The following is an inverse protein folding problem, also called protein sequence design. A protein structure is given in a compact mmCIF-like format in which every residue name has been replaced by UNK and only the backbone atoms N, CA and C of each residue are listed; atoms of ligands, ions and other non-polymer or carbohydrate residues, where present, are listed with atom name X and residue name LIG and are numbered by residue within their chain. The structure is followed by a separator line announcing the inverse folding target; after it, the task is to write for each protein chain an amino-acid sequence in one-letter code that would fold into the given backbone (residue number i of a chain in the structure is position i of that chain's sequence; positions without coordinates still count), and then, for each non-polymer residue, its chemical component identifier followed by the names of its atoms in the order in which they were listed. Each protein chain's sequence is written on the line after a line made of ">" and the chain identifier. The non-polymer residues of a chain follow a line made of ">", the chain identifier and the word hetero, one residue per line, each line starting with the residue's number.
data_IF_477035864047
#
_entry.id   IF_477035864047
#
_cell.length_a   1.000
_cell.length_b   1.000
_cell.length_c   1.000
_cell.angle_alpha   90.00
_cell.angle_beta   90.00
_cell.angle_gamma   90.00
#
_symmetry.space_group_name_H-M   'P 1'
#
loop_
_entity.id
_entity.type
_entity.pdbx_description
1 polymer ?
#
# COMPACT_ATOMS: atom_id res chain seq x y z
N UNK A 1 -7.09 15.69 13.06
CA UNK A 1 -7.37 14.51 12.39
C UNK A 1 -8.61 14.49 11.18
N UNK A 2 -9.38 15.60 11.07
CA UNK A 2 -10.32 16.46 10.21
C UNK A 2 -9.77 17.32 8.99
N UNK A 3 -9.05 17.98 10.37
CA UNK A 3 -8.37 19.80 9.24
C UNK A 3 -7.15 18.70 8.55
N UNK A 4 -6.03 17.64 9.66
CA UNK A 4 -5.35 17.48 9.01
C UNK A 4 -5.04 17.02 7.38
N UNK A 5 -6.43 15.59 7.54
CA UNK A 5 -6.43 15.39 6.29
C UNK A 5 -7.09 15.94 5.28
N UNK A 6 -7.41 17.53 5.51
CA UNK A 6 -8.66 18.26 4.36
C UNK A 6 -6.81 19.14 3.77
N UNK A 7 -5.95 19.40 4.99
CA UNK A 7 -4.42 20.32 4.46
C UNK A 7 -3.69 19.20 3.40
N UNK A 8 -3.52 18.16 4.36
CA UNK A 8 -3.07 16.69 3.04
C UNK A 8 -2.90 16.81 1.90
N UNK A 9 -4.20 17.27 1.21
CA UNK A 9 -4.92 17.15 -0.04
C UNK A 9 -5.36 18.15 -1.07
N UNK A 10 -5.23 19.09 -0.02
CA UNK A 10 -4.52 20.22 -0.96
C UNK A 10 -3.10 21.07 -1.41
N UNK A 11 -2.30 20.06 -0.35
CA UNK A 11 -0.82 19.84 -0.72
C UNK A 11 -0.35 19.12 -1.79
N UNK A 12 -1.05 18.49 -1.98
CA UNK A 12 -1.16 17.12 -3.13
C UNK A 12 -0.66 16.50 -2.46
N UNK A 13 0.53 16.20 -1.23
CA UNK A 13 0.91 15.23 -0.21
C UNK A 13 0.27 13.97 0.01
N UNK A 14 -0.90 13.40 0.03
CA UNK A 14 -1.75 12.45 0.14
C UNK A 14 -3.23 12.67 -1.12
N UNK A 15 -3.35 11.53 -1.48
CA UNK A 15 -5.19 10.88 -1.69
C UNK A 15 -5.88 10.61 -0.85
N UNK A 16 -6.87 10.95 -0.08
CA UNK A 16 -7.32 10.08 0.87
C UNK A 16 -8.72 9.51 -0.06
N UNK A 17 -9.12 7.93 0.17
CA UNK A 17 -10.53 7.62 -0.59
C UNK A 17 -11.27 7.05 0.65
N UNK A 18 -12.58 7.60 0.54
CA UNK A 18 -13.51 7.24 1.96
C UNK A 18 -14.41 5.73 1.41
N UNK A 19 -14.91 5.04 2.61
CA UNK A 19 -15.59 3.76 2.35
C UNK A 19 -16.89 4.40 3.64
N UNK A 20 -18.09 4.73 2.55
CA UNK A 20 -19.51 4.60 2.76
C UNK A 20 -20.39 3.68 3.13
N UNK A 21 -20.75 3.33 4.23
CA UNK A 21 -21.85 2.14 4.43
C UNK A 21 -23.65 2.79 4.70
N UNK A 22 -23.61 2.59 4.16
CA UNK A 22 -25.61 3.01 4.15
C UNK A 22 -25.72 4.69 4.71
N UNK A 23 -24.88 5.58 4.50
CA UNK A 23 -24.17 6.87 4.61
C UNK A 23 -23.40 7.01 5.44
N UNK A 24 -23.55 6.03 6.57
CA UNK A 24 -22.40 6.02 7.52
C UNK A 24 -20.66 5.60 7.24
N UNK A 25 -19.66 6.97 7.57
CA UNK A 25 -18.48 6.60 7.44
C UNK A 25 -17.82 5.38 7.99
N UNK A 26 -17.85 4.06 7.24
CA UNK A 26 -16.97 2.58 7.41
C UNK A 26 -15.82 2.65 7.76
N UNK A 27 -14.53 3.26 6.54
CA UNK A 27 -13.53 3.23 6.73
C UNK A 27 -12.74 4.09 5.88
N UNK A 28 -11.62 4.56 5.37
CA UNK A 28 -10.55 5.19 4.92
C UNK A 28 -8.95 4.76 4.52
N UNK A 29 -8.75 4.87 2.94
CA UNK A 29 -7.25 4.38 2.99
C UNK A 29 -7.00 5.93 2.03
N UNK A 30 -5.72 6.05 2.53
CA UNK A 30 -4.53 6.93 2.06
C UNK A 30 -3.96 6.96 1.96
N UNK A 31 -3.59 7.20 0.22
CA UNK A 31 -1.82 6.70 -0.75
C UNK A 31 -1.04 7.92 -0.70
N UNK A 32 0.01 8.17 -0.82
CA UNK A 32 1.07 8.91 -1.29
C UNK A 32 2.44 7.70 -1.67
N UNK A 33 3.29 9.15 -2.54
CA UNK A 33 3.73 8.42 -3.18
C UNK A 33 5.76 8.02 -1.99
N UNK A 34 6.46 7.00 -1.92
CA UNK A 34 6.75 6.67 -1.49
C UNK A 34 8.75 5.85 -2.12
N UNK A 35 9.26 6.02 -1.08
CA UNK A 35 10.70 4.96 -1.53
C UNK A 35 10.90 4.47 -0.51
N UNK A 36 11.24 2.82 -0.99
CA UNK A 36 12.32 1.86 -0.32
C UNK A 36 13.79 1.35 -0.81
N UNK A 37 14.70 1.10 0.53
CA UNK A 37 15.93 1.15 0.13
C UNK A 37 16.31 -0.36 -0.70
N UNK A 38 17.06 -0.80 -1.34
CA UNK A 38 17.11 -1.81 -2.42
C UNK A 38 17.93 -2.63 -1.13
N UNK A 39 18.09 -2.48 -0.08
CA UNK A 39 18.77 -3.36 0.98
C UNK A 39 17.75 -4.11 1.81
N UNK A 40 16.63 -3.38 1.82
CA UNK A 40 15.17 -3.75 2.65
C UNK A 40 14.36 -4.98 1.80
N UNK A 41 14.79 -5.19 0.61
CA UNK A 41 13.90 -6.14 0.08
C UNK A 41 15.03 -7.03 -0.08
N UNK A 42 14.04 -7.82 0.13
CA UNK A 42 14.30 -9.72 -0.27
C UNK A 42 15.19 -9.84 -1.76
N UNK A 43 16.34 -10.16 -1.17
CA UNK A 43 16.99 -10.85 -3.03
C UNK A 43 16.39 -11.03 -3.81
N UNK A 44 15.17 -12.16 -3.64
CA UNK A 44 14.26 -12.57 -4.55
C UNK A 44 13.12 -11.75 -5.13
N UNK A 45 12.78 -10.53 -4.40
CA UNK A 45 11.83 -9.40 -5.30
C UNK A 45 12.35 -7.92 -5.32
N UNK A 46 14.28 -8.44 -5.36
CA UNK A 46 15.37 -7.44 -5.69
C UNK A 46 15.56 -7.15 -7.56
N UNK A 47 16.71 -5.84 -7.93
CA UNK A 47 16.58 -6.03 -9.43
C UNK A 47 18.26 -6.17 -9.46
N UNK A 48 18.84 -7.39 -9.81
CA UNK A 48 20.32 -7.61 -9.61
C UNK A 48 21.06 -6.24 -10.28
N UNK A 49 20.54 -5.45 -11.58
CA UNK A 49 20.95 -4.75 -12.54
C UNK A 49 20.02 -3.31 -12.48
N UNK A 50 19.54 -3.07 -10.87
CA UNK A 50 19.38 -1.71 -10.70
C UNK A 50 20.09 -0.76 -9.68
N UNK A 51 20.37 0.51 -10.63
CA UNK A 51 21.84 1.40 -10.15
C UNK A 51 21.42 2.03 -8.93
N UNK A 52 19.97 2.43 -9.25
CA UNK A 52 19.86 3.54 -7.33
C UNK A 52 19.45 2.88 -6.42
N UNK A 53 20.06 3.77 -5.21
CA UNK A 53 19.35 2.80 -3.96
C UNK A 53 18.16 2.90 -3.42
N UNK A 54 17.61 3.12 -4.22
CA UNK A 54 16.10 3.10 -3.60
C UNK A 54 15.01 2.63 -5.09
N UNK A 55 14.03 2.15 -4.35
CA UNK A 55 13.19 1.74 -5.80
C UNK A 55 11.71 2.35 -5.10
N UNK A 56 10.82 3.17 -6.08
CA UNK A 56 10.31 3.36 -6.12
C UNK A 56 8.66 3.00 -5.75
N UNK A 57 7.78 3.31 -4.79
CA UNK A 57 6.29 2.66 -4.61
C UNK A 57 4.98 3.87 -4.16
N UNK A 58 4.03 3.42 -4.35
CA UNK A 58 2.79 3.54 -3.62
C UNK A 58 2.90 3.12 -2.15
N UNK A 59 2.73 4.21 -1.05
CA UNK A 59 2.39 3.91 0.18
C UNK A 59 1.04 4.06 0.44
N UNK A 60 0.69 3.32 1.34
CA UNK A 60 -0.79 3.13 2.19
C UNK A 60 -0.25 3.80 3.59
N UNK A 61 -0.07 5.75 3.49
CA UNK A 61 -0.15 6.02 4.28
C UNK A 61 -0.95 5.95 5.61
N UNK A 62 -2.23 5.63 5.53
CA UNK A 62 -3.09 4.98 6.47
C UNK A 62 -4.33 4.06 5.83
N UNK A 63 -4.42 3.05 6.27
CA UNK A 63 -5.89 2.02 5.93
C UNK A 63 -6.18 2.09 7.33
N UNK A 64 -7.64 2.61 7.88
CA UNK A 64 -8.33 2.60 9.01
C UNK A 64 -9.94 2.18 8.78
N UNK A 65 -10.38 1.47 9.40
CA UNK A 65 -12.18 0.94 9.43
C UNK A 65 -12.70 1.65 10.81
N UNK A 66 -13.75 2.06 10.70
CA UNK A 66 -14.21 2.38 12.56
C UNK A 66 -14.92 1.20 12.80
N UNK A 67 -14.43 1.11 14.15
CA UNK A 67 -14.78 -0.12 14.60
C UNK A 67 -16.32 -0.75 14.66
N UNK A 68 -17.30 -0.14 14.82
CA UNK A 68 -18.27 -0.54 13.96
C UNK A 68 -18.98 -1.63 12.90
N UNK A 69 -17.86 -1.24 12.20
CA UNK A 69 -17.94 -2.02 10.74
C UNK A 69 -16.10 -3.23 10.32
N UNK A 70 -15.59 -3.22 11.64
CA UNK A 70 -14.23 -4.16 11.80
C UNK A 70 -14.81 -5.74 11.54
N UNK A 71 -13.68 -6.49 10.99
CA UNK A 71 -14.21 -8.02 10.59
C UNK A 71 -15.37 -8.16 9.91
N UNK A 72 -15.62 -6.80 9.00
CA UNK A 72 -17.31 -7.13 7.85
C UNK A 72 -16.71 -7.47 6.30
N UNK A 73 -14.95 -6.99 6.69
CA UNK A 73 -14.68 -7.52 5.12
C UNK A 73 -13.87 -5.74 4.66
N UNK A 74 -14.54 -4.62 5.08
CA UNK A 74 -14.27 -3.55 4.92
C UNK A 74 -12.97 -3.07 4.87
N UNK A 75 -11.92 -3.04 5.97
CA UNK A 75 -10.35 -3.68 5.73
C UNK A 75 -10.32 -3.95 4.32
N UNK A 76 -10.28 -4.98 4.12
CA UNK A 76 -9.86 -6.06 2.58
C UNK A 76 -10.10 -5.10 1.96
N UNK A 77 -11.43 -4.45 1.39
CA UNK A 77 -11.73 -4.09 0.26
C UNK A 77 -11.15 -2.55 -0.12
N UNK A 78 -10.87 -1.63 0.94
CA UNK A 78 -9.93 -0.43 1.05
C UNK A 78 -8.98 -0.85 0.69
N UNK A 79 -8.18 -1.77 0.90
CA UNK A 79 -6.54 -2.70 0.62
C UNK A 79 -6.49 -2.98 -0.71
N UNK A 80 -7.61 -3.40 -1.50
CA UNK A 80 -7.67 -3.77 -2.67
C UNK A 80 -8.13 -2.63 -3.44
N UNK A 81 -8.84 -1.48 -2.79
CA UNK A 81 -9.23 -0.27 -3.91
C UNK A 81 -7.72 0.20 -4.00
N UNK A 82 -7.42 -0.05 -2.80
CA UNK A 82 -5.63 0.95 -3.26
C UNK A 82 -4.70 -0.01 -3.88
N UNK A 83 -4.85 -0.97 -3.71
CA UNK A 83 -4.02 -1.79 -4.65
C UNK A 83 -4.30 -1.34 -5.91
N UNK A 84 -5.64 -1.67 -6.44
CA UNK A 84 -5.97 -1.15 -7.83
C UNK A 84 -5.72 0.26 -8.29
N UNK A 85 -5.95 1.45 -7.19
CA UNK A 85 -5.81 2.70 -7.79
C UNK A 85 -3.66 2.79 -8.06
N UNK A 86 -3.46 1.71 -6.86
CA UNK A 86 -1.49 1.66 -7.51
C UNK A 86 -1.53 1.01 -8.74
N UNK A 87 -2.27 0.15 -9.43
CA UNK A 87 -1.92 -0.22 -10.36
C UNK A 87 -1.94 0.42 -11.77
N UNK A 88 -3.19 1.49 -11.67
CA UNK A 88 -3.78 2.21 -11.96
C UNK A 88 -2.75 3.57 -12.52
N UNK A 89 -2.08 3.52 -11.42
CA UNK A 89 -0.76 4.75 -11.55
C UNK A 89 0.47 3.65 -12.10
N UNK A 90 0.72 2.46 -11.75
CA UNK A 90 2.34 2.10 -12.35
C UNK A 90 1.71 2.07 -14.11
N UNK A 91 0.63 2.35 -14.73
CA UNK A 91 0.59 2.13 -16.60
C UNK A 91 1.01 3.23 -16.60
N UNK A 92 1.59 4.30 -16.22
CA UNK A 92 2.32 5.90 -16.39
C UNK A 92 3.31 6.40 -15.87
N UNK A 93 3.81 5.83 -14.26
CA UNK A 93 4.31 6.02 -13.71
C UNK A 93 5.16 4.65 -13.19
N UNK A 94 6.67 4.70 -13.08
CA UNK A 94 7.36 3.66 -12.51
C UNK A 94 7.09 3.50 -10.83
N UNK A 95 6.37 2.70 -10.94
CA UNK A 95 5.89 2.23 -9.36
C UNK A 95 5.81 0.65 -9.08
N UNK A 96 7.30 0.14 -8.52
CA UNK A 96 6.91 -1.34 -8.36
C UNK A 96 6.65 -2.00 -7.12
N UNK A 97 6.42 -1.20 -6.01
CA UNK A 97 6.47 -1.93 -5.20
C UNK A 97 4.98 -0.72 -4.34
N UNK A 98 4.13 -1.57 -3.37
CA UNK A 98 3.35 -0.62 -2.50
C UNK A 98 3.75 -1.27 -1.30
N UNK A 99 3.34 -0.24 -0.44
CA UNK A 99 4.53 0.17 0.70
C UNK A 99 3.82 0.70 1.88
N UNK A 100 3.86 -0.13 3.56
CA UNK A 100 2.92 0.12 4.15
C UNK A 100 4.28 -0.29 5.35
N UNK A 101 3.32 0.82 6.64
CA UNK A 101 4.22 1.29 8.26
C UNK A 101 2.98 0.43 8.70
N UNK A 102 3.22 -0.62 8.66
CA UNK A 102 2.10 -1.46 9.48
C UNK A 102 2.41 -1.45 11.33
N UNK A 103 1.16 -1.56 12.16
CA UNK A 103 1.16 -1.96 13.51
C UNK A 103 1.47 -3.24 13.57
N UNK A 104 1.85 -3.96 14.54
CA UNK A 104 2.36 -5.16 14.91
C UNK A 104 1.56 -6.11 14.63
N UNK A 105 0.14 -5.63 15.38
CA UNK A 105 -1.59 -6.22 15.33
C UNK A 105 -1.75 -6.23 13.88
N UNK A 106 -1.49 -5.80 12.94
CA UNK A 106 -1.85 -5.81 11.62
C UNK A 106 -0.69 -6.61 10.35
N UNK A 107 -0.03 -6.85 10.73
CA UNK A 107 1.09 -7.42 10.13
C UNK A 107 0.43 -8.95 9.18
N UNK A 108 -0.09 -9.69 9.94
CA UNK A 108 -0.74 -10.84 9.79
C UNK A 108 -2.17 -10.82 8.84
N UNK A 109 -2.57 -8.93 9.09
CA UNK A 109 -3.39 -9.03 7.90
C UNK A 109 -2.83 -8.50 6.43
N UNK A 110 -1.79 -7.48 6.16
CA UNK A 110 -0.84 -7.64 5.14
C UNK A 110 -0.82 -8.87 4.68
N UNK A 111 0.33 -9.47 5.02
CA UNK A 111 0.32 -10.81 4.77
C UNK A 111 -0.06 -12.01 4.22
N UNK A 112 -1.43 -11.79 4.77
CA UNK A 112 -2.68 -12.53 4.12
C UNK A 112 -2.82 -12.08 2.08
N UNK A 113 -2.00 -11.00 1.92
CA UNK A 113 -2.34 -10.40 0.68
C UNK A 113 -0.97 -9.77 0.11
N UNK A 114 0.19 -10.74 0.08
CA UNK A 114 1.11 -11.08 -0.40
C UNK A 114 2.40 -9.76 0.14
N UNK A 115 1.84 -8.97 0.73
CA UNK A 115 3.23 -8.03 1.51
C UNK A 115 4.02 -9.16 2.54
N UNK A 116 5.15 -8.27 2.04
CA UNK A 116 6.49 -8.75 3.07
C UNK A 116 6.93 -7.75 4.27
N UNK A 117 7.38 -8.03 5.23
CA UNK A 117 8.39 -7.40 6.41
C UNK A 117 9.62 -6.64 5.34
N UNK A 118 10.19 -5.34 5.30
CA UNK A 118 11.34 -5.18 5.02
C UNK A 118 12.28 -5.86 5.41
N UNK A 119 13.22 -5.69 5.18
CA UNK A 119 14.89 -6.65 5.75
C UNK A 119 15.07 -4.91 6.90
N UNK A 120 15.54 -5.60 8.04
CA UNK A 120 16.40 -4.19 8.78
C UNK A 120 15.67 -3.27 9.16
N UNK A 121 14.10 -3.27 9.43
CA UNK A 121 13.76 -1.83 10.10
C UNK A 121 12.40 -2.28 11.01
N UNK A 122 13.36 -2.65 12.27
CA UNK A 122 12.77 -2.91 13.54
C UNK A 122 12.07 -1.64 14.20
N UNK A 123 11.63 -0.76 13.35
CA UNK A 123 10.86 0.48 14.28
C UNK A 123 10.03 -0.42 15.18
N UNK A 124 10.28 0.69 16.59
CA UNK A 124 9.72 -0.27 17.70
C UNK A 124 7.90 -0.14 17.59
N UNK A 125 7.72 0.46 16.77
CA UNK A 125 5.61 1.07 16.95
C UNK A 125 5.61 0.01 15.65
N UNK A 126 6.46 -0.02 14.73
CA UNK A 126 5.62 -0.22 12.96
C UNK A 126 6.26 -1.06 12.68
N UNK A 127 6.30 -1.73 11.62
CA UNK A 127 7.18 -2.99 10.80
C UNK A 127 7.04 -2.48 9.27
N UNK A 128 7.55 -1.79 8.87
CA UNK A 128 7.71 -1.43 7.22
C UNK A 128 7.40 -2.91 6.46
N UNK A 129 6.58 -2.85 5.39
CA UNK A 129 6.18 -3.85 4.72
C UNK A 129 6.04 -3.54 3.52
N UNK A 130 6.50 -4.38 1.96
CA UNK A 130 6.05 -3.74 0.80
C UNK A 130 5.28 -5.60 0.09
N UNK A 131 5.09 -4.57 -0.64
CA UNK A 131 4.42 -5.55 -2.00
C UNK A 131 4.64 -5.44 -2.98
N UNK A 132 5.19 -6.65 -3.89
CA UNK A 132 5.65 -6.26 -5.25
C UNK A 132 5.22 -6.58 -6.71
N UNK A 133 4.43 -5.65 -7.29
CA UNK A 133 3.77 -5.76 -8.09
C UNK A 133 3.90 -6.03 -9.01
N UNK A 134 5.11 -6.40 -9.51
CA UNK A 134 5.24 -6.69 -10.94
C UNK A 134 4.86 -8.22 -11.24
N UNK A 135 4.85 -9.30 -10.18
CA UNK A 135 4.33 -10.43 -10.21
C UNK A 135 3.20 -10.29 -11.13
N UNK A 136 1.95 -9.68 -10.08
CA UNK A 136 0.95 -9.37 -10.10
C UNK A 136 0.59 -8.28 -11.61
N UNK A 137 1.49 -7.69 -11.86
CA UNK A 137 1.17 -7.08 -13.19
C UNK A 137 1.39 -7.88 -15.05
N UNK A 138 1.95 -8.49 -14.70
CA UNK A 138 2.58 -9.89 -15.00
C UNK A 138 1.86 -10.84 -15.36
N UNK A 139 0.54 -11.27 -13.98
CA UNK A 139 -0.51 -12.56 -14.11
C UNK A 139 -1.52 -11.58 -14.98
N UNK A 140 -1.91 -10.63 -15.39
CA UNK A 140 -3.43 -9.28 -15.55
C UNK A 140 -3.14 -9.18 -16.80
N UNK A 141 -1.64 -9.01 -17.43
CA UNK A 141 -1.26 -8.84 -18.88
C UNK A 141 -1.28 -10.38 -19.70
N UNK A 142 -1.42 -11.56 -18.81
CA UNK A 142 -1.32 -12.77 -19.59
C UNK A 142 -2.62 -13.24 -19.76
N UNK A 143 -3.71 -12.80 -18.37
CA UNK A 143 -5.53 -12.92 -18.36
C UNK A 143 -6.22 -12.36 -19.71
N UNK A 144 -5.13 -10.87 -20.02
CA UNK A 144 -5.72 -9.86 -21.40
C UNK A 144 -6.24 -10.28 -22.69
N UNK A 145 -4.39 -11.38 -22.48
CA UNK A 145 -3.94 -11.65 -24.01
C UNK A 145 -4.42 -13.52 -24.45
N UNK A 146 -5.45 -13.58 -23.43
CA UNK A 146 -6.33 -15.37 -23.47
C UNK A 146 -7.72 -14.67 -23.93
#
# INVERSE_FOLDING_TARGET
>A
MKEDAFNDQEDLISKKSLCFWKGELAGYITLATDTIGTKEIYVSDGLKRYKYSKYPGIKIARLAVDSRFERRGVGTYLLFAGIGKALSICDSVGCRYILVDSKKESIGFYEKYGFKLAEKNKKKDFSPMYLNMQPIVAKLKLEKSS
#
